data_IF_987664187111
#
_entry.id   IF_987664187111
#
_cell.length_a   1.000
_cell.length_b   1.000
_cell.length_c   1.000
_cell.angle_alpha   90.00
_cell.angle_beta   90.00
_cell.angle_gamma   90.00
#
_symmetry.space_group_name_H-M   'P 1'
#
loop_
_entity.id
_entity.type
_entity.pdbx_description
1 polymer ?
#
# COMPACT_ATOMS: atom_id res chain seq x y z
N UNK A 1 28.28 11.23 79.92
CA UNK A 1 27.88 12.35 80.70
C UNK A 1 26.99 12.93 79.41
N UNK A 2 25.86 14.06 80.00
CA UNK A 2 25.29 14.52 79.11
C UNK A 2 25.04 14.43 77.60
N UNK A 3 23.37 14.05 78.03
CA UNK A 3 22.40 14.85 78.54
C UNK A 3 22.08 16.83 77.96
N UNK A 4 21.43 16.87 76.73
CA UNK A 4 20.97 18.47 76.30
C UNK A 4 21.49 18.75 75.40
N UNK A 5 20.72 18.30 74.08
CA UNK A 5 21.00 18.74 72.32
C UNK A 5 19.96 18.41 72.06
N UNK A 6 18.85 17.97 72.62
CA UNK A 6 17.58 17.33 71.37
C UNK A 6 16.34 17.59 71.57
N UNK A 7 16.17 18.55 72.79
CA UNK A 7 14.80 19.69 72.98
C UNK A 7 14.56 20.92 72.52
N UNK A 8 15.27 21.07 71.89
CA UNK A 8 15.25 22.89 70.68
C UNK A 8 14.70 22.98 69.67
N UNK A 9 14.68 21.34 68.72
CA UNK A 9 14.56 21.41 67.45
C UNK A 9 13.14 20.82 67.28
N UNK A 10 11.98 20.51 68.33
CA UNK A 10 10.79 20.31 68.53
C UNK A 10 9.85 20.90 68.32
N UNK A 11 10.36 22.23 68.77
CA UNK A 11 9.16 23.80 68.78
C UNK A 11 8.82 24.92 67.60
N UNK A 12 9.62 24.19 66.14
CA UNK A 12 9.97 25.01 65.42
C UNK A 12 8.98 24.21 63.74
N UNK A 13 8.30 22.80 64.43
CA UNK A 13 7.45 22.55 63.20
C UNK A 13 6.03 22.95 63.31
N UNK A 14 5.56 23.90 63.44
CA UNK A 14 3.93 24.50 63.01
C UNK A 14 3.31 23.57 62.21
N UNK A 15 2.16 23.27 63.15
CA UNK A 15 1.37 22.59 62.82
C UNK A 15 0.63 23.41 61.43
N UNK A 16 0.17 22.45 60.06
CA UNK A 16 -0.40 23.33 59.23
C UNK A 16 -1.70 21.92 59.07
N UNK A 17 -2.65 22.59 59.45
CA UNK A 17 -3.85 21.66 59.32
C UNK A 17 -4.41 21.72 58.15
N UNK A 18 -3.99 20.64 56.69
CA UNK A 18 -4.79 21.01 55.58
C UNK A 18 -6.11 20.12 55.94
N UNK A 19 -6.95 21.02 55.69
CA UNK A 19 -8.54 20.59 55.75
C UNK A 19 -8.10 20.34 54.41
N UNK A 20 -8.15 19.12 53.33
CA UNK A 20 -8.77 18.72 52.42
C UNK A 20 -10.25 19.09 52.49
N UNK A 21 -10.78 20.06 51.22
CA UNK A 21 -11.82 20.15 51.08
C UNK A 21 -11.50 19.22 49.66
N UNK A 22 -12.24 17.94 49.56
CA UNK A 22 -12.49 17.67 48.07
C UNK A 22 -13.48 18.39 47.48
N UNK A 23 -12.93 18.94 46.20
CA UNK A 23 -13.46 19.89 45.27
C UNK A 23 -14.34 18.80 44.69
N UNK A 24 -15.65 18.81 44.49
CA UNK A 24 -16.65 18.15 43.48
C UNK A 24 -16.38 18.68 42.28
N UNK A 25 -15.96 18.08 40.98
CA UNK A 25 -15.59 18.63 39.86
C UNK A 25 -16.59 19.25 39.65
N UNK A 26 -16.61 20.50 39.54
CA UNK A 26 -17.87 21.72 38.80
C UNK A 26 -17.83 21.52 37.18
N UNK A 27 -19.46 20.17 36.97
CA UNK A 27 -19.62 20.18 35.68
C UNK A 27 -19.86 21.53 34.98
N UNK A 28 -19.11 21.44 33.82
CA UNK A 28 -18.97 22.99 33.49
C UNK A 28 -19.80 23.04 32.19
N UNK A 29 -20.68 22.18 32.12
CA UNK A 29 -21.96 22.53 30.98
C UNK A 29 -22.44 23.46 31.93
N UNK A 30 -22.84 24.91 31.16
CA UNK A 30 -23.17 25.75 31.63
C UNK A 30 -25.02 25.48 31.50
N UNK A 31 -25.44 25.72 32.27
CA UNK A 31 -27.09 25.23 32.43
C UNK A 31 -27.54 26.82 32.25
N UNK A 32 -27.81 27.29 30.94
CA UNK A 32 -27.97 29.04 30.55
C UNK A 32 -28.27 28.64 29.33
N UNK A 33 -29.65 29.26 29.01
CA UNK A 33 -29.33 30.42 27.49
C UNK A 33 -28.72 31.02 27.55
N UNK A 34 -27.78 30.45 26.10
CA UNK A 34 -26.87 30.94 25.07
C UNK A 34 -27.88 32.27 24.54
N UNK A 35 -27.76 34.07 25.26
CA UNK A 35 -28.47 34.98 24.58
C UNK A 35 -27.27 34.77 23.65
N UNK A 36 -27.86 34.69 22.57
CA UNK A 36 -26.85 35.02 21.23
C UNK A 36 -26.14 36.77 21.48
N UNK A 37 -24.76 36.89 21.09
CA UNK A 37 -23.89 38.01 21.40
C UNK A 37 -25.04 38.78 20.25
N UNK A 38 -25.54 39.93 20.28
CA UNK A 38 -25.59 40.81 19.25
C UNK A 38 -24.65 41.20 18.46
N UNK A 39 -23.88 41.10 17.37
CA UNK A 39 -22.73 41.56 17.06
C UNK A 39 -23.26 42.49 15.59
N UNK A 40 -23.51 44.07 16.05
CA UNK A 40 -23.45 45.11 15.20
C UNK A 40 -22.63 45.19 14.11
N UNK A 41 -22.76 45.41 13.04
CA UNK A 41 -21.74 45.42 12.01
C UNK A 41 -21.12 46.95 12.09
N UNK A 42 -20.56 47.38 12.17
CA UNK A 42 -19.80 48.76 11.91
C UNK A 42 -20.36 49.41 11.07
N UNK A 43 -20.72 50.78 10.83
CA UNK A 43 -21.63 51.76 10.23
C UNK A 43 -20.55 51.88 9.34
N UNK A 44 -21.24 52.24 7.91
CA UNK A 44 -20.54 52.50 6.87
C UNK A 44 -19.64 53.67 6.82
N UNK A 45 -19.48 54.30 7.90
CA UNK A 45 -18.39 56.10 8.10
C UNK A 45 -17.41 55.47 8.52
N UNK A 46 -17.16 54.03 9.03
CA UNK A 46 -15.73 53.11 9.60
C UNK A 46 -14.83 52.91 8.57
N UNK A 47 -14.06 53.52 7.84
CA UNK A 47 -13.08 52.90 6.73
C UNK A 47 -11.97 52.11 7.58
N UNK A 48 -11.90 51.10 7.18
CA UNK A 48 -10.36 50.32 7.40
C UNK A 48 -10.18 50.08 6.67
N UNK A 49 -8.62 50.02 6.31
CA UNK A 49 -7.43 49.86 5.26
C UNK A 49 -6.30 50.00 5.73
N UNK A 50 -5.67 48.64 4.72
CA UNK A 50 -3.60 48.54 4.99
C UNK A 50 -3.16 49.47 4.36
N UNK A 51 -2.50 50.48 4.83
CA UNK A 51 -1.07 51.18 4.11
C UNK A 51 0.16 50.02 4.07
N UNK A 52 0.73 50.70 3.06
CA UNK A 52 2.28 49.98 2.93
C UNK A 52 3.14 50.99 3.08
N UNK A 53 4.04 51.14 4.26
CA UNK A 53 5.03 52.06 4.64
C UNK A 53 6.42 51.50 3.66
N UNK A 54 6.88 52.06 2.43
CA UNK A 54 8.07 51.67 1.72
C UNK A 54 9.72 51.89 2.58
N UNK A 55 9.15 52.77 3.64
CA UNK A 55 10.59 53.22 4.77
C UNK A 55 10.75 52.37 5.31
N UNK A 56 10.10 51.76 5.97
CA UNK A 56 10.32 50.73 7.12
C UNK A 56 10.04 49.08 6.75
N UNK A 57 8.79 48.88 5.55
CA UNK A 57 8.58 47.99 5.04
C UNK A 57 7.87 46.93 5.99
N UNK A 58 6.82 47.81 6.19
CA UNK A 58 5.66 47.45 7.20
C UNK A 58 4.38 47.75 6.57
N UNK A 59 3.14 47.11 7.10
CA UNK A 59 1.95 47.47 6.53
C UNK A 59 1.00 48.16 7.93
N UNK A 60 0.59 49.02 7.88
CA UNK A 60 -0.17 49.78 9.21
C UNK A 60 -1.48 49.66 9.14
N UNK A 61 -2.18 49.33 9.91
CA UNK A 61 -3.87 48.91 9.61
C UNK A 61 -3.94 49.99 10.66
N UNK A 62 -5.12 50.57 10.12
CA UNK A 62 -6.18 51.48 10.46
C UNK A 62 -7.52 51.92 10.18
N UNK A 63 -8.38 52.37 11.38
CA UNK A 63 -9.81 52.45 11.04
C UNK A 63 -10.27 54.03 11.58
N UNK A 64 -10.29 54.42 10.63
CA UNK A 64 -10.45 56.08 10.26
C UNK A 64 -12.12 56.51 10.28
N UNK A 65 -12.42 57.22 10.88
CA UNK A 65 -14.18 57.77 11.09
C UNK A 65 -13.62 59.57 10.43
N UNK A 66 -14.39 59.73 9.13
CA UNK A 66 -13.84 61.65 8.92
C UNK A 66 -12.70 62.27 8.96
N UNK A 67 -11.60 61.22 8.38
CA UNK A 67 -10.39 61.38 8.97
C UNK A 67 -9.43 61.27 10.29
N UNK A 68 -10.44 60.80 11.37
CA UNK A 68 -9.79 60.64 12.38
C UNK A 68 -9.53 59.45 12.73
N UNK A 69 -8.43 58.69 13.20
CA UNK A 69 -8.24 57.12 13.83
C UNK A 69 -8.75 56.99 14.97
N UNK A 70 -9.53 56.35 14.87
CA UNK A 70 -10.61 55.61 15.91
C UNK A 70 -9.85 54.70 16.49
N UNK A 71 -8.58 54.03 16.35
CA UNK A 71 -8.06 52.67 16.85
C UNK A 71 -6.30 52.93 16.76
N UNK A 72 -6.17 52.35 17.82
CA UNK A 72 -4.22 52.75 17.67
C UNK A 72 -4.23 51.49 16.58
N UNK A 73 -2.91 52.35 15.57
CA UNK A 73 -2.73 51.51 14.67
C UNK A 73 -1.65 50.28 14.80
N UNK A 74 -2.30 49.19 14.31
CA UNK A 74 -1.87 48.22 13.97
C UNK A 74 -0.51 47.81 13.00
N UNK A 75 0.86 47.71 13.54
CA UNK A 75 1.80 47.62 12.65
C UNK A 75 2.43 45.96 12.56
N UNK A 76 2.39 46.08 10.99
CA UNK A 76 2.74 44.61 10.41
C UNK A 76 4.00 44.24 9.86
N UNK A 77 4.79 43.54 9.86
CA UNK A 77 5.31 42.89 8.86
C UNK A 77 4.87 42.13 7.40
N UNK A 78 5.67 42.44 6.55
CA UNK A 78 4.90 41.61 5.29
C UNK A 78 4.56 40.48 5.33
N UNK A 79 5.30 39.42 6.38
CA UNK A 79 5.05 38.01 6.77
C UNK A 79 3.57 37.94 7.78
N UNK A 80 3.60 38.83 8.45
CA UNK A 80 2.66 38.80 9.60
C UNK A 80 1.31 39.23 9.08
N UNK A 81 1.22 40.34 7.82
CA UNK A 81 0.25 40.56 6.96
C UNK A 81 -0.16 39.80 6.19
N UNK A 82 0.14 38.87 5.96
CA UNK A 82 0.36 37.88 5.03
C UNK A 82 -0.24 36.41 5.74
N UNK A 83 0.21 36.45 6.89
CA UNK A 83 -0.60 35.57 7.37
C UNK A 83 -1.93 35.56 8.42
N UNK A 84 -2.13 37.12 8.40
CA UNK A 84 -3.42 37.61 8.83
C UNK A 84 -4.45 37.53 7.60
N UNK A 85 -3.97 38.00 6.44
CA UNK A 85 -4.86 38.18 5.38
C UNK A 85 -5.09 36.48 4.98
N UNK A 86 -4.84 35.66 4.90
CA UNK A 86 -5.19 34.42 4.96
C UNK A 86 -5.55 33.71 5.63
N UNK A 87 -5.33 34.33 7.34
CA UNK A 87 -6.43 33.91 7.95
C UNK A 87 -7.89 34.36 8.25
N UNK A 88 -8.02 35.68 7.56
CA UNK A 88 -9.29 36.33 7.49
C UNK A 88 -9.92 35.49 6.14
N UNK A 89 -8.98 35.58 5.25
CA UNK A 89 -9.56 34.44 3.59
C UNK A 89 -10.30 33.48 4.19
N UNK A 90 -9.25 32.79 4.82
CA UNK A 90 -10.23 30.97 5.26
C UNK A 90 -10.86 31.62 6.28
N UNK A 91 -11.07 32.46 7.69
CA UNK A 91 -12.64 32.41 8.20
C UNK A 91 -13.81 33.15 7.36
N UNK A 92 -13.37 33.81 6.40
CA UNK A 92 -14.95 34.56 5.48
C UNK A 92 -15.10 33.34 4.51
N UNK A 93 -14.22 32.64 4.01
CA UNK A 93 -14.58 31.32 3.09
C UNK A 93 -15.32 30.26 4.03
N UNK A 94 -14.70 29.93 5.36
CA UNK A 94 -15.46 29.41 5.86
C UNK A 94 -16.97 29.69 6.11
N UNK A 95 -16.79 30.86 7.16
CA UNK A 95 -18.06 31.49 7.33
C UNK A 95 -18.81 31.79 6.45
N UNK A 96 -18.96 32.66 4.98
CA UNK A 96 -19.62 32.13 4.14
C UNK A 96 -19.99 31.29 4.02
N UNK A 97 -19.39 29.61 3.69
CA UNK A 97 -19.88 28.15 3.16
C UNK A 97 -20.54 27.83 4.51
N UNK A 98 -19.83 28.34 5.39
CA UNK A 98 -21.79 27.56 6.70
C UNK A 98 -22.89 28.44 6.57
N UNK A 99 -22.57 29.72 6.07
CA UNK A 99 -23.93 30.31 5.82
C UNK A 99 -24.44 29.71 5.04
N UNK A 100 -23.80 29.54 3.59
CA UNK A 100 -24.67 28.97 2.51
C UNK A 100 -25.30 27.70 2.91
N UNK A 101 -24.28 26.81 3.90
CA UNK A 101 -25.07 25.53 3.83
C UNK A 101 -26.76 25.94 4.70
N UNK A 102 -27.07 26.38 6.47
CA UNK A 102 -27.60 26.91 6.69
C UNK A 102 -28.98 27.36 6.21
N UNK A 103 -28.60 28.16 4.90
CA UNK A 103 -29.70 28.79 4.33
C UNK A 103 -30.67 29.98 4.62
N UNK A 104 -30.21 30.22 6.08
CA UNK A 104 -30.97 31.15 6.88
C UNK A 104 -31.02 32.55 6.35
N UNK A 105 -30.17 33.19 5.44
CA UNK A 105 -29.75 34.73 5.32
C UNK A 105 -30.19 34.64 4.13
N UNK A 106 -30.50 35.90 3.22
CA UNK A 106 -30.74 36.09 2.24
C UNK A 106 -29.90 36.52 1.04
N UNK A 107 -30.47 36.01 -0.46
CA UNK A 107 -29.39 35.79 -0.95
C UNK A 107 -28.18 33.94 -0.92
N UNK A 108 -29.34 33.70 0.09
CA UNK A 108 -28.29 31.95 0.09
C UNK A 108 -28.60 31.02 -0.81
N UNK A 109 -29.56 31.17 -1.58
CA UNK A 109 -30.34 29.91 -2.71
C UNK A 109 -29.04 30.46 -3.54
N UNK A 110 -28.56 30.90 -4.05
CA UNK A 110 -27.81 31.23 -5.42
C UNK A 110 -26.10 30.52 -4.27
N UNK A 111 -25.76 30.95 -3.40
CA UNK A 111 -24.76 30.81 -2.82
C UNK A 111 -24.39 29.14 -2.92
N UNK A 112 -25.72 28.08 -2.39
CA UNK A 112 -25.97 27.20 -2.07
C UNK A 112 -25.95 26.21 -3.38
N UNK A 113 -26.18 26.89 -4.64
CA UNK A 113 -26.21 26.00 -5.75
C UNK A 113 -24.81 25.72 -6.24
N UNK A 114 -23.79 26.63 -5.70
CA UNK A 114 -22.55 26.64 -6.23
C UNK A 114 -21.89 25.17 -4.72
N UNK A 115 -22.53 25.13 -3.82
CA UNK A 115 -21.79 24.05 -2.22
C UNK A 115 -22.86 22.91 -2.64
N UNK A 116 -23.99 22.58 -3.48
CA UNK A 116 -24.48 21.29 -4.17
C UNK A 116 -23.87 20.56 -5.04
N UNK A 117 -23.86 19.09 -4.83
CA UNK A 117 -23.56 18.29 -5.80
C UNK A 117 -23.91 17.83 -6.97
N UNK A 118 -25.03 18.96 -7.37
CA UNK A 118 -25.87 18.83 -8.54
C UNK A 118 -25.90 20.28 -9.03
N UNK A 119 -25.63 20.16 -9.96
CA UNK A 119 -25.11 21.32 -11.22
C UNK A 119 -26.32 21.44 -11.90
N UNK A 120 -26.73 22.36 -12.60
CA UNK A 120 -28.07 22.81 -14.01
C UNK A 120 -27.12 23.38 -14.53
N UNK A 121 -27.76 22.77 -16.01
CA UNK A 121 -27.43 23.16 -17.42
C UNK A 121 -28.43 24.25 -18.07
N UNK A 122 -28.60 25.34 -17.75
CA UNK A 122 -28.91 26.00 -19.20
C UNK A 122 -29.27 25.86 -20.43
N UNK A 123 -29.72 24.66 -21.30
CA UNK A 123 -29.66 24.03 -22.23
C UNK A 123 -30.70 22.85 -23.16
N UNK A 124 -31.56 23.67 -23.82
CA UNK A 124 -32.52 23.08 -24.58
C UNK A 124 -32.16 21.72 -25.21
N UNK A 125 -30.81 21.79 -25.62
CA UNK A 125 -30.23 20.70 -26.70
C UNK A 125 -29.96 19.83 -25.21
N UNK A 126 -29.59 19.67 -24.36
CA UNK A 126 -28.92 19.22 -23.10
C UNK A 126 -29.99 18.17 -22.66
N UNK A 127 -31.11 19.25 -22.16
CA UNK A 127 -32.35 18.43 -21.87
C UNK A 127 -33.04 17.47 -22.42
N UNK A 128 -33.11 17.88 -24.39
CA UNK A 128 -33.26 16.60 -25.28
C UNK A 128 -32.55 15.41 -24.75
N UNK A 129 -31.24 15.67 -25.06
CA UNK A 129 -30.35 14.31 -25.21
C UNK A 129 -29.97 13.94 -23.92
N UNK A 130 -30.40 13.99 -22.72
CA UNK A 130 -30.10 13.48 -21.36
C UNK A 130 -31.30 13.34 -20.70
N UNK A 131 -32.59 14.22 -21.05
CA UNK A 131 -33.96 13.70 -20.53
C UNK A 131 -33.56 14.50 -19.34
N UNK A 132 -33.08 15.20 -19.06
CA UNK A 132 -33.01 16.42 -17.74
C UNK A 132 -32.21 17.40 -18.04
N UNK A 133 -32.21 18.63 -16.80
CA UNK A 133 -30.98 19.70 -16.45
C UNK A 133 -29.98 19.21 -15.97
N UNK A 134 -30.04 18.07 -15.39
CA UNK A 134 -29.64 18.03 -13.91
C UNK A 134 -28.43 17.33 -14.03
N UNK A 135 -27.26 17.55 -13.25
CA UNK A 135 -26.27 16.56 -12.92
C UNK A 135 -25.41 15.93 -11.87
N UNK A 136 -25.82 15.82 -11.60
CA UNK A 136 -25.53 15.05 -9.85
C UNK A 136 -24.43 14.12 -9.90
N UNK A 137 -22.99 14.36 -8.80
CA UNK A 137 -21.84 13.97 -9.66
C UNK A 137 -21.61 13.88 -7.03
N UNK A 138 -21.55 12.08 -7.37
CA UNK A 138 -21.15 11.84 -5.73
C UNK A 138 -19.65 11.34 -5.77
N UNK A 139 -18.59 11.75 -5.88
CA UNK A 139 -17.24 11.18 -5.40
C UNK A 139 -17.12 10.62 -4.10
N UNK A 140 -16.97 9.68 -3.68
CA UNK A 140 -16.62 9.25 -2.84
C UNK A 140 -14.74 8.45 -2.40
N UNK A 141 -14.39 8.32 -0.92
CA UNK A 141 -12.86 8.11 -1.14
C UNK A 141 -12.27 8.98 -0.62
N UNK A 142 -11.06 8.45 -1.03
CA UNK A 142 -9.60 9.41 -0.78
C UNK A 142 -8.68 9.65 -1.55
N UNK A 143 -8.16 10.68 -1.35
CA UNK A 143 -6.87 11.22 -1.99
C UNK A 143 -5.94 11.66 -0.78
N UNK A 144 -4.89 10.49 -1.15
CA UNK A 144 -3.64 10.65 -0.01
C UNK A 144 -2.23 11.58 -1.00
N UNK A 145 -1.58 11.85 -0.58
CA UNK A 145 -0.21 12.85 -1.24
C UNK A 145 0.84 12.89 -0.67
N UNK A 146 1.86 12.26 -0.42
CA UNK A 146 3.08 12.39 0.35
C UNK A 146 3.87 12.93 -0.12
N UNK A 147 4.89 14.24 -0.25
CA UNK A 147 5.35 15.14 -0.61
C UNK A 147 6.38 14.51 0.76
N UNK A 148 8.17 14.25 0.03
CA UNK A 148 9.05 14.27 0.77
C UNK A 148 10.50 14.58 -0.19
N UNK A 149 11.18 14.69 0.35
CA UNK A 149 12.75 15.11 0.02
C UNK A 149 13.85 13.76 1.00
N UNK A 150 13.88 12.92 -0.11
CA UNK A 150 14.82 11.87 0.21
C UNK A 150 16.49 12.32 0.04
N UNK A 151 17.54 12.52 0.76
CA UNK A 151 18.75 12.58 0.65
C UNK A 151 19.20 11.67 1.49
N UNK A 152 20.13 10.85 0.93
CA UNK A 152 20.86 9.43 0.63
C UNK A 152 22.58 9.65 1.01
N UNK A 153 23.16 9.52 1.34
CA UNK A 153 24.95 9.55 1.55
C UNK A 153 25.23 8.25 2.18
N UNK A 154 25.98 7.80 1.25
CA UNK A 154 26.91 7.07 1.33
C UNK A 154 27.98 6.80 1.10
N UNK A 155 29.40 6.32 2.04
CA UNK A 155 30.50 6.78 2.86
C UNK A 155 31.58 5.78 1.89
N UNK A 156 31.02 4.91 0.68
CA UNK A 156 31.39 4.18 0.54
C UNK A 156 32.53 4.58 -0.84
N UNK A 157 33.83 4.31 -0.72
CA UNK A 157 34.92 4.78 -1.23
C UNK A 157 34.93 4.49 -2.51
N UNK A 158 34.78 3.45 -2.91
CA UNK A 158 34.36 2.69 -4.48
C UNK A 158 33.51 3.77 -5.27
N UNK A 159 32.61 4.66 -4.91
CA UNK A 159 31.84 5.29 -5.04
C UNK A 159 32.46 6.90 -5.51
N UNK A 160 32.31 7.29 -6.52
CA UNK A 160 32.86 9.01 -6.92
C UNK A 160 32.03 9.71 -5.97
N UNK A 161 33.19 10.77 -5.71
CA UNK A 161 32.42 11.85 -5.14
C UNK A 161 31.34 12.05 -5.21
N UNK A 162 30.45 12.22 -6.29
CA UNK A 162 29.81 12.84 -6.59
C UNK A 162 28.93 11.80 -6.70
N UNK A 163 29.20 10.57 -6.59
CA UNK A 163 27.83 9.67 -6.29
C UNK A 163 27.66 9.40 -5.34
N UNK A 164 28.28 9.85 -3.99
CA UNK A 164 28.28 9.74 -2.94
C UNK A 164 26.69 10.19 -2.35
N UNK A 165 26.21 10.77 -2.77
CA UNK A 165 25.14 12.02 -2.46
C UNK A 165 24.19 12.65 -3.15
N UNK A 166 22.94 11.54 -2.70
CA UNK A 166 21.28 11.88 -4.12
C UNK A 166 20.37 12.29 -3.19
N UNK A 167 20.38 13.45 -3.61
CA UNK A 167 19.03 14.34 -3.31
C UNK A 167 17.60 13.98 -3.99
N UNK A 168 16.44 12.98 -3.27
CA UNK A 168 15.91 12.93 -4.89
C UNK A 168 14.62 13.45 -4.05
N UNK A 169 13.23 14.43 -4.75
CA UNK A 169 12.46 14.37 -4.66
C UNK A 169 11.47 13.17 -4.18
N UNK A 170 10.59 12.96 -3.22
CA UNK A 170 9.99 11.81 -3.35
C UNK A 170 8.03 11.86 -3.32
N UNK A 171 7.84 11.29 -4.42
CA UNK A 171 6.03 12.29 -4.15
C UNK A 171 5.39 10.69 -4.52
N UNK A 172 4.46 10.26 -3.55
CA UNK A 172 3.52 9.27 -3.62
C UNK A 172 2.47 9.69 -3.12
N UNK A 173 1.33 9.62 -4.37
CA UNK A 173 -0.04 9.27 -4.28
C UNK A 173 -1.00 8.54 -4.37
N UNK A 174 -1.59 7.95 -3.24
CA UNK A 174 -2.47 7.34 -3.35
C UNK A 174 -4.43 7.86 -3.67
N UNK A 175 -4.38 7.63 -4.45
CA UNK A 175 -6.11 7.91 -4.94
C UNK A 175 -7.00 6.52 -4.50
N UNK A 176 -7.80 6.61 -3.84
CA UNK A 176 -9.02 5.68 -3.50
C UNK A 176 -10.23 6.27 -4.10
N UNK A 177 -10.78 6.39 -4.88
CA UNK A 177 -11.70 7.13 -5.22
C UNK A 177 -12.83 6.48 -6.30
N UNK A 178 -14.25 6.51 -6.23
CA UNK A 178 -15.60 6.13 -6.53
C UNK A 178 -16.16 7.36 -6.91
N UNK A 179 -16.81 7.15 -7.82
CA UNK A 179 -17.63 8.37 -8.32
C UNK A 179 -18.80 7.57 -9.34
N UNK A 180 -19.68 8.07 -8.42
CA UNK A 180 -21.13 8.26 -9.27
C UNK A 180 -21.68 8.95 -9.72
N UNK A 181 -22.13 9.35 -10.97
CA UNK A 181 -22.78 10.82 -11.60
C UNK A 181 -24.19 10.30 -12.38
N UNK A 182 -24.97 11.07 -12.20
CA UNK A 182 -26.03 10.66 -12.89
C UNK A 182 -26.29 11.99 -14.24
N UNK A 183 -26.53 12.47 -15.16
CA UNK A 183 -26.51 13.32 -16.26
C UNK A 183 -28.02 12.95 -16.47
N UNK A 184 -29.09 13.78 -16.28
CA UNK A 184 -29.93 13.83 -16.35
C UNK A 184 -31.00 12.44 -16.09
N UNK A 185 -31.81 12.21 -16.42
CA UNK A 185 -32.58 10.21 -16.66
C UNK A 185 -31.67 9.93 -17.74
N UNK A 186 -30.84 10.48 -18.73
CA UNK A 186 -30.22 9.07 -19.85
C UNK A 186 -28.81 8.72 -19.30
N UNK A 187 -28.33 9.35 -18.83
CA UNK A 187 -26.86 9.48 -18.35
C UNK A 187 -26.42 8.80 -17.18
N UNK A 188 -25.97 7.38 -16.99
CA UNK A 188 -25.02 7.00 -15.23
C UNK A 188 -23.46 6.91 -16.33
N UNK A 189 -22.38 7.72 -14.85
CA UNK A 189 -21.29 7.48 -15.02
C UNK A 189 -20.89 6.85 -13.31
N UNK A 190 -20.43 5.12 -14.05
CA UNK A 190 -19.44 5.02 -12.20
C UNK A 190 -18.23 4.79 -12.99
N UNK A 191 -17.93 5.47 -11.96
CA UNK A 191 -16.03 5.20 -12.17
C UNK A 191 -15.05 4.89 -10.83
N UNK A 192 -14.55 4.07 -10.95
CA UNK A 192 -13.74 3.39 -9.86
C UNK A 192 -12.32 3.57 -10.29
N UNK A 193 -11.67 4.36 -9.49
CA UNK A 193 -10.24 4.03 -9.88
C UNK A 193 -8.79 4.25 -8.29
N UNK A 194 -8.43 2.98 -8.18
CA UNK A 194 -7.41 2.99 -7.05
C UNK A 194 -6.04 2.36 -7.84
N UNK A 195 -5.17 3.47 -7.50
CA UNK A 195 -4.10 3.54 -7.27
C UNK A 195 -3.01 2.71 -6.82
N UNK A 196 -3.76 1.30 -6.05
CA UNK A 196 -2.87 0.30 -5.45
C UNK A 196 -3.45 -1.11 -5.29
N UNK A 197 -4.60 -0.66 -6.63
CA UNK A 197 -5.20 -1.96 -7.00
C UNK A 197 -4.31 -3.42 -7.38
N UNK A 198 -4.82 -4.12 -6.97
CA UNK A 198 -3.37 -5.71 -7.58
C UNK A 198 -3.94 -5.85 -9.00
N UNK A 199 -5.77 -5.19 -8.96
CA UNK A 199 -5.34 -6.02 -10.58
C UNK A 199 -6.40 -4.45 -11.30
N UNK A 200 -5.61 -4.71 -12.68
CA UNK A 200 -6.12 -3.70 -13.54
C UNK A 200 -7.64 -3.72 -13.88
N UNK A 201 -8.78 -4.77 -13.66
CA UNK A 201 -9.85 -4.47 -13.90
C UNK A 201 -10.55 -4.33 -12.48
N UNK A 202 -10.11 -3.81 -11.69
CA UNK A 202 -10.75 -3.05 -9.97
C UNK A 202 -11.35 -1.66 -10.99
N UNK A 203 -10.10 -1.40 -11.53
CA UNK A 203 -10.12 0.24 -12.05
C UNK A 203 -11.19 0.27 -13.42
N UNK A 204 -12.52 0.48 -12.68
CA UNK A 204 -13.66 0.59 -13.76
C UNK A 204 -13.83 2.20 -14.00
N UNK A 205 -14.38 2.26 -15.22
CA UNK A 205 -14.79 3.60 -15.77
C UNK A 205 -15.87 3.03 -16.85
N UNK A 206 -16.99 3.22 -16.91
CA UNK A 206 -18.25 2.67 -16.80
C UNK A 206 -19.21 4.16 -17.48
N UNK A 207 -19.61 4.52 -18.87
CA UNK A 207 -20.77 5.42 -18.81
C UNK A 207 -21.71 4.62 -19.60
N UNK A 208 -22.74 5.00 -19.29
CA UNK A 208 -24.39 3.89 -19.76
C UNK A 208 -25.14 5.19 -20.43
N UNK A 209 -25.58 5.14 -21.34
CA UNK A 209 -26.83 5.84 -22.00
C UNK A 209 -28.00 4.96 -22.40
N UNK A 210 -28.65 5.01 -21.30
CA UNK A 210 -29.56 4.49 -21.78
C UNK A 210 -31.43 5.34 -22.16
N UNK A 211 -31.27 5.92 -23.48
CA UNK A 211 -32.59 6.69 -23.74
C UNK A 211 -34.43 6.37 -23.69
N UNK A 212 -35.09 6.60 -23.90
CA UNK A 212 -36.71 6.04 -23.71
C UNK A 212 -37.05 4.91 -24.44
N UNK A 213 -37.85 4.62 -23.75
CA UNK A 213 -38.27 2.78 -24.55
C UNK A 213 -38.76 2.87 -25.52
N UNK A 214 -39.20 4.54 -26.50
CA UNK A 214 -39.73 3.99 -27.86
C UNK A 214 -38.10 4.27 -28.72
N UNK A 215 -36.95 4.00 -28.21
CA UNK A 215 -35.82 4.67 -29.20
C UNK A 215 -35.24 3.02 -29.96
N UNK A 216 -34.57 3.36 -31.20
CA UNK A 216 -34.33 2.27 -31.80
C UNK A 216 -32.74 1.71 -31.07
N UNK A 217 -32.18 2.86 -30.82
CA UNK A 217 -30.78 2.63 -29.45
C UNK A 217 -31.83 2.47 -27.78
N UNK A 218 -31.39 0.91 -27.66
CA UNK A 218 -31.62 0.81 -26.58
C UNK A 218 -30.40 1.44 -25.15
N UNK A 219 -29.37 1.16 -25.52
CA UNK A 219 -27.99 1.16 -24.93
C UNK A 219 -26.88 1.43 -25.45
N UNK A 220 -26.17 2.42 -25.01
CA UNK A 220 -25.18 2.78 -25.33
C UNK A 220 -23.92 2.72 -23.97
N UNK A 221 -22.78 1.66 -23.95
CA UNK A 221 -21.52 1.43 -23.12
C UNK A 221 -20.66 2.01 -23.73
N UNK A 222 -19.42 3.10 -22.71
CA UNK A 222 -18.48 3.26 -23.38
C UNK A 222 -17.40 2.60 -22.03
N UNK A 223 -16.02 1.92 -22.25
CA UNK A 223 -15.20 2.24 -20.80
C UNK A 223 -15.42 0.47 -20.85
N UNK A 224 -15.68 0.36 -19.13
CA UNK A 224 -15.27 -1.26 -18.98
C UNK A 224 -17.28 -1.90 -19.80
N UNK A 225 -16.96 -3.01 -20.20
CA UNK A 225 -18.34 -3.31 -20.94
C UNK A 225 -18.51 -5.13 -20.61
N UNK A 226 -18.90 -5.75 -20.98
CA UNK A 226 -19.26 -6.92 -20.73
C UNK A 226 -20.23 -7.83 -22.06
N UNK A 227 -19.83 -8.74 -22.36
CA UNK A 227 -20.73 -9.17 -23.57
C UNK A 227 -20.82 -10.82 -23.37
N UNK A 228 -21.48 -11.36 -22.32
CA UNK A 228 -21.69 -12.74 -22.21
C UNK A 228 -22.86 -12.97 -22.98
N UNK A 229 -22.38 -14.38 -24.07
CA UNK A 229 -23.10 -14.70 -24.72
C UNK A 229 -23.92 -16.21 -24.09
N UNK A 230 -24.78 -16.57 -23.85
CA UNK A 230 -25.94 -17.88 -24.12
C UNK A 230 -25.40 -18.72 -24.72
N UNK A 231 -24.43 -19.34 -25.13
CA UNK A 231 -23.83 -20.43 -26.31
C UNK A 231 -22.61 -21.16 -25.78
N UNK A 232 -23.03 -22.05 -25.93
CA UNK A 232 -21.04 -23.37 -25.09
C UNK A 232 -19.89 -23.19 -26.35
N UNK A 233 -20.82 -23.30 -27.51
CA UNK A 233 -19.27 -23.27 -28.89
C UNK A 233 -18.91 -21.60 -28.75
N UNK A 234 -19.29 -20.48 -28.39
CA UNK A 234 -18.88 -19.15 -28.54
C UNK A 234 -19.00 -18.42 -27.54
N UNK A 235 -17.92 -18.59 -26.07
CA UNK A 235 -17.90 -17.61 -25.30
C UNK A 235 -17.90 -16.31 -25.33
N UNK A 236 -18.89 -15.72 -24.76
CA UNK A 236 -18.56 -14.36 -24.78
C UNK A 236 -17.30 -13.76 -23.90
N UNK A 237 -16.84 -12.65 -24.26
CA UNK A 237 -16.11 -11.93 -23.42
C UNK A 237 -16.53 -11.44 -21.99
N UNK A 238 -15.59 -11.49 -21.32
CA UNK A 238 -15.75 -10.90 -19.98
C UNK A 238 -14.88 -9.51 -19.63
N UNK A 239 -15.01 -8.68 -18.97
CA UNK A 239 -14.42 -7.61 -18.77
C UNK A 239 -13.37 -7.35 -20.05
N UNK A 240 -14.32 -6.20 -20.75
CA UNK A 240 -13.63 -5.67 -21.72
C UNK A 240 -13.68 -4.12 -21.56
N UNK A 241 -12.63 -3.42 -22.00
CA UNK A 241 -12.64 -1.99 -22.59
C UNK A 241 -12.54 -1.59 -23.80
N UNK A 242 -14.26 -0.79 -24.21
CA UNK A 242 -14.51 -0.51 -25.45
C UNK A 242 -15.63 0.12 -25.43
N UNK A 243 -16.40 0.19 -26.59
CA UNK A 243 -17.93 0.74 -26.94
C UNK A 243 -18.78 -0.38 -27.08
N UNK A 244 -19.97 -0.71 -26.43
CA UNK A 244 -20.74 -1.22 -26.50
C UNK A 244 -21.98 -0.67 -27.11
N UNK A 245 -23.23 -0.98 -28.15
CA UNK A 245 -23.98 -0.25 -28.57
C UNK A 245 -25.56 -1.66 -28.61
N UNK A 246 -26.12 -1.39 -28.67
CA UNK A 246 -27.70 -1.99 -28.25
C UNK A 246 -28.75 -1.76 -29.00
N UNK A 247 -29.03 -1.87 -30.47
CA UNK A 247 -30.25 -1.49 -30.94
C UNK A 247 -31.41 -2.34 -31.11
N UNK A 248 -32.61 -2.09 -30.99
CA UNK A 248 -33.91 -2.81 -31.12
C UNK A 248 -34.61 -2.81 -32.11
N UNK A 249 -34.93 -3.45 -33.11
CA UNK A 249 -35.95 -3.50 -34.35
C UNK A 249 -36.90 -4.17 -34.11
N UNK A 250 -37.90 -3.45 -33.56
CA UNK A 250 -39.22 -4.35 -33.36
C UNK A 250 -38.52 -5.53 -31.93
N UNK A 251 -38.71 -6.38 -32.55
CA UNK A 251 -38.51 -8.35 -31.61
C UNK A 251 -37.20 -8.43 -31.98
N UNK A 252 -36.05 -8.14 -32.77
CA UNK A 252 -35.25 -8.55 -33.21
C UNK A 252 -33.85 -7.75 -32.58
N UNK A 253 -33.33 -7.70 -31.51
CA UNK A 253 -32.19 -6.85 -31.43
C UNK A 253 -30.89 -7.16 -31.45
N UNK A 254 -29.74 -5.77 -31.77
CA UNK A 254 -28.51 -6.16 -32.39
C UNK A 254 -27.97 -5.28 -31.52
N UNK A 255 -26.98 -6.21 -30.79
CA UNK A 255 -25.72 -5.69 -30.07
C UNK A 255 -24.40 -5.96 -30.61
N UNK A 256 -23.83 -4.58 -31.10
CA UNK A 256 -22.15 -4.67 -31.06
C UNK A 256 -21.36 -4.16 -30.33
N UNK A 257 -20.31 -4.49 -30.17
CA UNK A 257 -19.06 -4.09 -29.76
C UNK A 257 -17.99 -4.12 -30.32
N UNK A 258 -17.10 -3.24 -29.91
CA UNK A 258 -15.79 -2.79 -30.16
C UNK A 258 -15.22 -2.37 -29.14
N UNK A 259 -13.74 -3.13 -29.11
CA UNK A 259 -12.76 -2.91 -27.52
C UNK A 259 -11.62 -3.83 -27.35
N UNK A 260 -11.07 -3.46 -26.57
CA UNK A 260 -9.88 -4.66 -26.19
C UNK A 260 -10.23 -5.54 -24.99
N UNK A 261 -9.32 -6.60 -25.37
CA UNK A 261 -9.85 -7.56 -24.12
C UNK A 261 -8.86 -7.37 -22.97
N UNK A 262 -8.84 -7.03 -21.87
CA UNK A 262 -7.68 -7.23 -21.06
C UNK A 262 -7.75 -8.19 -19.88
N UNK A 263 -8.67 -9.50 -20.66
CA UNK A 263 -8.30 -10.62 -20.00
C UNK A 263 -7.83 -11.68 -20.28
N UNK A 264 -7.83 -12.85 -20.02
CA UNK A 264 -6.76 -14.01 -20.65
C UNK A 264 -7.68 -15.12 -20.19
N UNK A 265 -8.42 -16.17 -21.01
CA UNK A 265 -9.21 -17.56 -20.52
C UNK A 265 -8.04 -18.34 -20.22
N UNK A 266 -8.13 -18.69 -18.87
CA UNK A 266 -7.36 -20.23 -18.64
C UNK A 266 -8.50 -21.17 -18.02
N UNK A 267 -8.20 -22.52 -18.42
CA UNK A 267 -8.93 -23.44 -18.60
C UNK A 267 -8.34 -24.12 -17.11
N UNK A 268 -8.73 -25.00 -15.97
CA UNK A 268 -8.12 -25.90 -15.01
C UNK A 268 -8.62 -27.01 -15.26
N UNK A 269 -8.52 -28.13 -15.06
CA UNK A 269 -9.25 -29.44 -15.65
C UNK A 269 -8.70 -29.86 -14.16
N UNK A 270 -10.11 -30.31 -13.44
CA UNK A 270 -10.38 -30.78 -12.18
C UNK A 270 -10.57 -32.36 -12.24
N UNK A 271 -10.13 -33.18 -11.31
CA UNK A 271 -10.86 -34.69 -11.19
C UNK A 271 -10.15 -34.99 -9.83
N UNK A 272 -11.74 -36.00 -9.52
CA UNK A 272 -11.40 -36.94 -7.97
C UNK A 272 -11.05 -35.55 -6.55
N UNK A 273 -11.38 -34.24 -7.26
CA UNK A 273 -11.15 -32.80 -6.07
C UNK A 273 -10.22 -31.81 -5.96
N UNK A 274 -9.19 -32.11 -7.11
CA UNK A 274 -8.33 -31.80 -6.63
C UNK A 274 -8.18 -31.65 -8.39
N UNK A 275 -7.11 -30.01 -8.66
CA UNK A 275 -6.49 -29.30 -9.73
C UNK A 275 -5.24 -30.15 -10.06
N UNK A 276 -5.60 -30.66 -11.48
CA UNK A 276 -4.62 -31.49 -11.94
C UNK A 276 -3.74 -30.87 -12.73
N UNK A 277 -2.62 -30.61 -12.76
CA UNK A 277 -1.43 -30.35 -13.27
C UNK A 277 -0.33 -31.03 -13.84
N UNK A 278 -0.12 -31.56 -14.86
CA UNK A 278 0.58 -32.18 -15.91
C UNK A 278 1.86 -31.79 -15.84
N UNK A 279 2.88 -32.69 -15.54
CA UNK A 279 4.33 -32.12 -15.73
C UNK A 279 5.31 -33.01 -16.84
N UNK A 280 6.26 -32.58 -17.29
CA UNK A 280 7.10 -33.40 -18.28
C UNK A 280 8.22 -33.07 -17.76
N UNK A 281 9.44 -34.24 -17.43
CA UNK A 281 10.92 -33.82 -17.53
C UNK A 281 11.37 -34.78 -18.41
N UNK A 282 12.47 -34.66 -18.72
CA UNK A 282 13.24 -34.96 -19.73
C UNK A 282 14.49 -36.21 -18.63
N UNK A 283 14.64 -36.95 -19.48
CA UNK A 283 15.84 -38.41 -18.37
C UNK A 283 17.11 -37.60 -18.24
N UNK A 284 17.34 -36.37 -18.89
CA UNK A 284 18.50 -35.48 -18.76
C UNK A 284 18.18 -34.60 -17.83
N UNK A 285 17.37 -34.00 -17.78
CA UNK A 285 16.82 -32.48 -16.91
C UNK A 285 17.00 -33.34 -15.27
N UNK A 286 17.73 -34.57 -15.05
CA UNK A 286 17.89 -34.57 -13.38
C UNK A 286 18.09 -33.63 -12.76
N UNK A 287 18.06 -33.61 -11.46
CA UNK A 287 18.61 -32.68 -10.15
C UNK A 287 19.84 -32.66 -10.08
N UNK A 288 21.05 -31.96 -11.08
CA UNK A 288 22.11 -31.66 -10.45
C UNK A 288 22.84 -31.33 -9.32
N UNK A 289 23.60 -31.96 -8.84
CA UNK A 289 24.59 -31.58 -7.52
C UNK A 289 23.51 -30.81 -6.59
N UNK A 290 22.58 -32.03 -6.52
CA UNK A 290 21.41 -31.66 -5.07
C UNK A 290 21.54 -33.01 -4.57
N UNK A 291 21.76 -34.05 -4.67
CA UNK A 291 21.55 -35.65 -4.01
C UNK A 291 23.28 -35.89 -4.60
N UNK A 292 23.79 -36.26 -3.33
CA UNK A 292 25.13 -37.14 -3.19
C UNK A 292 24.43 -38.51 -2.21
N UNK A 293 25.65 -39.84 -2.55
CA UNK A 293 26.11 -40.54 -2.00
C UNK A 293 26.75 -40.26 -0.91
N UNK A 294 26.55 -41.09 0.17
CA UNK A 294 27.23 -40.70 1.55
C UNK A 294 29.11 -41.31 1.19
N UNK A 295 28.90 -42.02 0.24
CA UNK A 295 30.62 -43.03 0.02
C UNK A 295 30.31 -44.01 -1.57
N UNK A 296 31.68 -44.51 -1.86
CA UNK A 296 31.35 -45.43 -2.94
C UNK A 296 30.55 -46.71 -2.55
N UNK A 297 30.55 -47.27 -1.03
CA UNK A 297 30.20 -47.95 -0.87
C UNK A 297 28.43 -48.30 -1.30
N UNK A 298 27.95 -46.87 -0.46
CA UNK A 298 26.42 -46.92 -0.99
C UNK A 298 26.09 -46.81 -2.58
N UNK A 299 26.91 -46.06 -3.35
CA UNK A 299 26.47 -45.86 -5.15
C UNK A 299 26.52 -47.07 -5.10
N UNK A 300 27.69 -48.09 -4.99
CA UNK A 300 28.18 -49.45 -5.54
C UNK A 300 26.63 -50.27 -5.42
N UNK A 301 26.19 -50.45 -4.16
CA UNK A 301 25.07 -51.05 -3.42
C UNK A 301 23.31 -50.50 -3.67
N UNK A 302 23.73 -49.13 -4.31
CA UNK A 302 22.24 -48.85 -4.25
C UNK A 302 21.37 -49.68 -5.18
N UNK A 303 21.22 -49.95 -6.32
CA UNK A 303 20.85 -50.50 -7.27
C UNK A 303 20.13 -52.23 -6.71
N UNK A 304 21.12 -52.46 -5.63
CA UNK A 304 21.36 -53.86 -5.40
C UNK A 304 20.22 -53.86 -4.17
N UNK A 305 20.35 -52.94 -3.51
CA UNK A 305 19.72 -52.88 -2.08
C UNK A 305 18.02 -52.45 -2.37
N UNK A 306 17.36 -51.99 -3.68
CA UNK A 306 16.22 -51.83 -3.98
C UNK A 306 15.74 -52.67 -5.08
N UNK A 307 16.44 -53.82 -5.57
CA UNK A 307 15.93 -54.78 -6.44
C UNK A 307 14.39 -55.24 -6.24
N UNK A 308 14.03 -55.58 -4.61
CA UNK A 308 12.84 -55.77 -4.06
C UNK A 308 12.19 -54.83 -3.52
N UNK A 309 12.35 -54.07 -4.29
CA UNK A 309 11.20 -52.69 -3.72
C UNK A 309 9.66 -53.02 -3.58
N UNK A 310 9.07 -52.29 -2.18
CA UNK A 310 9.80 -51.58 -0.72
C UNK A 310 10.17 -52.26 0.23
N UNK A 311 11.30 -53.69 -0.08
CA UNK A 311 11.72 -54.19 1.12
C UNK A 311 13.17 -53.52 0.75
N UNK A 312 14.17 -53.26 1.46
CA UNK A 312 15.41 -52.43 1.39
C UNK A 312 15.99 -53.51 1.50
N UNK A 313 17.19 -53.96 1.34
CA UNK A 313 17.99 -55.53 1.60
C UNK A 313 19.33 -54.52 1.64
N UNK A 314 19.17 -53.77 2.49
CA UNK A 314 20.46 -53.50 3.62
C UNK A 314 20.24 -53.59 4.96
N UNK A 315 21.81 -53.51 5.60
CA UNK A 315 22.15 -53.64 6.68
C UNK A 315 22.22 -52.60 7.78
N UNK A 316 22.61 -51.71 6.74
CA UNK A 316 23.27 -50.19 7.27
C UNK A 316 22.48 -49.12 7.76
N UNK A 317 22.43 -48.96 8.99
CA UNK A 317 21.83 -47.92 9.84
C UNK A 317 22.82 -46.18 10.24
N UNK A 318 22.47 -45.49 9.26
CA UNK A 318 22.93 -44.24 9.68
C UNK A 318 22.68 -43.53 10.77
N UNK A 319 23.20 -43.17 11.85
CA UNK A 319 22.56 -42.61 13.34
C UNK A 319 23.08 -41.39 13.52
N UNK A 320 24.05 -40.80 12.87
CA UNK A 320 24.30 -39.42 12.40
C UNK A 320 24.48 -38.67 11.49
N UNK A 321 24.65 -37.91 10.58
CA UNK A 321 25.28 -36.76 9.50
C UNK A 321 25.28 -35.55 10.02
N UNK A 322 26.73 -35.51 9.37
CA UNK A 322 27.01 -34.14 9.68
C UNK A 322 27.48 -33.41 7.65
N UNK A 323 26.94 -32.18 7.70
CA UNK A 323 27.77 -31.83 6.32
C UNK A 323 28.18 -30.43 6.63
N UNK A 324 29.38 -30.62 5.93
CA UNK A 324 30.13 -29.34 5.81
C UNK A 324 30.34 -28.56 4.28
N UNK A 325 29.65 -27.45 4.71
CA UNK A 325 29.10 -26.11 3.31
C UNK A 325 30.48 -25.14 3.27
N UNK A 326 31.03 -24.95 2.47
CA UNK A 326 31.80 -23.57 2.04
C UNK A 326 31.13 -22.23 2.19
N UNK A 327 31.85 -21.48 3.78
CA UNK A 327 31.14 -20.04 3.51
C UNK A 327 31.47 -19.22 2.56
N UNK A 328 30.56 -18.92 1.17
CA UNK A 328 31.03 -18.66 0.55
C UNK A 328 30.66 -16.64 0.98
N UNK A 329 30.08 -16.45 1.93
CA UNK A 329 29.17 -15.09 2.40
C UNK A 329 29.49 -14.40 3.44
N UNK A 330 30.56 -15.63 4.21
CA UNK A 330 31.58 -14.85 5.48
C UNK A 330 30.40 -14.72 6.37
N UNK A 331 28.87 -15.12 6.53
CA UNK A 331 28.27 -14.90 7.62
C UNK A 331 28.40 -15.31 9.14
N UNK A 332 28.53 -15.02 9.96
CA UNK A 332 28.60 -15.26 11.61
C UNK A 332 27.56 -14.80 11.89
N UNK A 333 26.65 -16.22 12.56
CA UNK A 333 25.49 -16.11 12.88
C UNK A 333 25.82 -16.55 14.14
N UNK A 334 24.49 -15.16 15.43
CA UNK A 334 25.04 -16.27 17.03
C UNK A 334 24.09 -17.20 16.89
N UNK A 335 23.82 -17.98 16.82
CA UNK A 335 23.05 -19.24 16.26
C UNK A 335 23.56 -20.40 15.93
N UNK A 336 23.93 -21.65 15.86
CA UNK A 336 24.62 -22.42 15.15
C UNK A 336 26.14 -21.87 14.92
N UNK A 337 26.98 -21.40 15.30
CA UNK A 337 28.02 -20.80 15.03
C UNK A 337 29.55 -22.20 15.77
N UNK A 338 29.51 -23.36 14.68
CA UNK A 338 30.46 -24.00 15.11
C UNK A 338 30.95 -24.16 13.72
N UNK A 339 31.87 -22.95 13.02
CA UNK A 339 32.67 -22.90 11.64
C UNK A 339 33.97 -23.35 12.05
N UNK A 340 34.45 -24.26 11.59
CA UNK A 340 35.47 -24.85 11.78
C UNK A 340 36.95 -25.38 9.97
N UNK A 341 37.56 -25.02 10.43
CA UNK A 341 38.59 -25.75 9.36
C UNK A 341 38.30 -27.24 9.05
N UNK A 342 38.30 -27.19 7.76
CA UNK A 342 38.24 -28.82 7.27
C UNK A 342 39.11 -29.15 6.24
N UNK A 343 39.68 -29.96 6.60
CA UNK A 343 40.23 -30.95 4.99
C UNK A 343 39.53 -32.18 4.56
N UNK A 344 38.53 -31.85 3.56
CA UNK A 344 37.67 -33.07 2.68
C UNK A 344 38.55 -33.98 2.18
N UNK A 345 38.68 -35.04 2.17
CA UNK A 345 39.53 -36.42 1.49
C UNK A 345 38.29 -36.69 1.04
N UNK A 346 38.59 -37.07 -0.54
CA UNK A 346 37.92 -38.47 -1.22
C UNK A 346 37.49 -39.64 -0.69
N UNK A 347 39.21 -40.13 -0.60
CA UNK A 347 38.90 -41.32 -0.08
C UNK A 347 38.98 -42.25 1.28
N UNK A 348 38.38 -41.01 2.01
CA UNK A 348 38.59 -41.43 3.41
C UNK A 348 37.97 -42.17 4.28
N UNK A 349 38.36 -43.65 4.51
CA UNK A 349 37.41 -44.78 4.95
C UNK A 349 37.00 -45.59 3.95
N UNK A 350 37.45 -46.08 2.89
CA UNK A 350 36.75 -46.51 1.49
C UNK A 350 37.85 -47.43 1.84
N UNK A 351 36.76 -48.92 1.18
CA UNK A 351 37.65 -49.68 1.05
C UNK A 351 37.14 -50.95 -0.62
N UNK A 352 38.43 -51.68 -0.52
CA UNK A 352 38.05 -52.14 -2.11
C UNK A 352 36.66 -52.62 -2.34
N UNK A 353 36.16 -52.34 -3.82
CA UNK A 353 34.58 -53.10 -4.20
C UNK A 353 35.21 -53.92 -4.97
N UNK A 354 34.38 -54.91 -4.54
CA UNK A 354 34.86 -56.61 -5.68
C UNK A 354 34.73 -56.04 -7.23
N UNK A 355 33.34 -55.61 -7.20
CA UNK A 355 32.60 -55.38 -8.62
C UNK A 355 33.13 -54.24 -9.54
N UNK A 356 34.03 -53.43 -8.72
CA UNK A 356 34.58 -52.40 -9.29
C UNK A 356 36.41 -52.52 -9.92
N UNK A 357 36.89 -51.86 -10.58
CA UNK A 357 38.24 -50.90 -10.96
C UNK A 357 38.72 -50.51 -9.79
N UNK A 358 40.08 -50.83 -9.19
CA UNK A 358 40.30 -49.81 -8.23
C UNK A 358 40.47 -48.29 -8.74
N UNK A 359 40.85 -47.96 -10.22
CA UNK A 359 40.63 -46.49 -10.59
C UNK A 359 39.20 -46.00 -10.77
N UNK A 360 38.38 -46.69 -10.87
CA UNK A 360 37.05 -46.25 -10.63
C UNK A 360 36.59 -45.58 -9.40
N UNK A 361 36.97 -46.49 -8.28
CA UNK A 361 36.84 -46.51 -6.76
C UNK A 361 37.75 -45.50 -5.97
N UNK A 362 39.19 -45.57 -6.36
CA UNK A 362 40.02 -44.68 -5.31
C UNK A 362 40.91 -43.82 -6.81
N UNK A 363 42.02 -43.05 -5.93
CA UNK A 363 43.18 -42.79 -6.19
C UNK A 363 43.79 -43.35 -6.90
N UNK A 364 44.33 -43.71 -8.37
CA UNK A 364 45.63 -44.39 -8.48
C UNK A 364 46.83 -43.61 -9.25
N UNK A 365 48.40 -43.89 -8.96
CA UNK A 365 48.49 -45.53 -8.09
C UNK A 365 48.41 -45.74 -6.68
N UNK A 366 47.78 -47.09 -6.59
CA UNK A 366 47.68 -46.50 -4.56
C UNK A 366 48.99 -46.61 -3.92
N UNK A 367 49.23 -46.02 -2.99
CA UNK A 367 50.35 -46.36 -2.16
C UNK A 367 49.69 -47.67 -1.37
N UNK A 368 51.04 -48.24 -1.23
CA UNK A 368 50.78 -49.46 -0.32
C UNK A 368 50.28 -49.59 1.31
N UNK A 369 49.22 -50.60 1.21
CA UNK A 369 48.57 -50.49 2.32
C UNK A 369 47.25 -49.44 2.29
N UNK A 370 47.14 -48.52 1.53
CA UNK A 370 45.55 -48.16 1.27
C UNK A 370 44.55 -48.51 1.47
N UNK A 371 44.28 -49.28 0.98
CA UNK A 371 43.26 -50.24 1.78
C UNK A 371 43.58 -50.83 3.07
N UNK A 372 42.64 -50.60 4.29
CA UNK A 372 43.21 -51.32 5.53
C UNK A 372 42.04 -52.22 5.67
N UNK A 373 40.91 -52.41 5.38
CA UNK A 373 39.75 -52.71 5.64
C UNK A 373 39.50 -54.10 4.35
N UNK A 374 38.40 -55.25 4.64
CA UNK A 374 38.29 -56.05 3.85
C UNK A 374 37.08 -55.43 2.63
N UNK A 375 37.34 -56.12 1.42
CA UNK A 375 36.89 -55.51 0.35
C UNK A 375 35.40 -55.81 0.71
N UNK A 376 34.67 -54.61 -0.09
CA UNK A 376 32.98 -54.33 0.61
C UNK A 376 32.44 -54.16 1.42
N UNK A 377 33.91 -53.78 2.36
CA UNK A 377 32.83 -53.30 3.77
C UNK A 377 32.83 -51.94 3.63
N UNK A 378 31.51 -51.64 4.42
CA UNK A 378 30.96 -50.15 4.85
C UNK A 378 32.40 -49.22 5.12
N UNK A 379 31.95 -47.82 4.44
CA UNK A 379 33.24 -46.84 4.75
C UNK A 379 33.21 -46.39 6.23
N UNK A 380 34.23 -47.00 6.59
CA UNK A 380 34.75 -46.68 8.41
C UNK A 380 35.73 -46.28 8.85
N UNK A 381 35.07 -44.37 9.24
CA UNK A 381 36.28 -43.43 9.47
C UNK A 381 36.18 -43.11 11.23
N UNK A 382 36.59 -44.42 12.03
CA UNK A 382 36.72 -43.99 13.24
C UNK A 382 37.21 -42.82 14.17
N UNK A 383 38.17 -42.33 13.36
CA UNK A 383 39.09 -41.78 13.73
C UNK A 383 38.79 -40.29 13.62
N UNK A 384 37.61 -39.73 12.90
CA UNK A 384 37.15 -38.79 12.18
C UNK A 384 36.18 -37.85 13.67
N UNK A 385 36.78 -37.40 14.44
CA UNK A 385 36.05 -36.31 15.67
C UNK A 385 37.40 -36.07 16.47
#
# INVERSE_FOLDING_TARGET
>A
MLKSGIFLLFLLLGFQAEAQVDEVPQDSTATGYSQGQLDLKNPPSILEAYTYDPATNRYVYTKSVDGFNINYPLILTPEEYQKLQLRESMRNYFQQKQDAIDGKKDGTDQAKKDLLPRYYVNSGFFETIFGGNTIDVKPTGSVEMDLGVRFTKQDNPSFSPRNRSSLTFDFDQRISMSLQGKVGTRLNVNANYDTESTFAFQNLIKLEYTPTEDDIIQKIEVGNVSFPLNNSLIRGAQSLFGVKAQFQFGKTTVTGIFSEQKSQTKTVTAQGGGTIQDFELFGLDYDSDRHFFLSQYFRSRYDEALRNYPYIDSRVQITRIEVWVTNRQNRVSTTANNLRNIVALQDLGESQLTNYTDPQVVIFPQPAGFYTAPADSPTDNKNNL
#
